data_IF_030610884311
#
_entry.id   IF_030610884311
#
_cell.length_a   1.000
_cell.length_b   1.000
_cell.length_c   1.000
_cell.angle_alpha   90.00
_cell.angle_beta   90.00
_cell.angle_gamma   90.00
#
_symmetry.space_group_name_H-M   'P 1'
#
loop_
_entity.id
_entity.type
_entity.pdbx_description
1 polymer ?
#
# COMPACT_ATOMS: atom_id res chain seq x y z
N UNK A 1 11.45 -21.26 23.60
CA UNK A 1 10.62 -21.38 23.99
C UNK A 1 9.89 -22.01 24.11
N UNK A 2 9.85 -23.37 25.20
CA UNK A 2 9.01 -24.45 25.29
C UNK A 2 7.48 -24.40 26.03
N UNK A 3 6.66 -23.47 25.41
CA UNK A 3 5.67 -24.15 26.10
C UNK A 3 5.04 -25.45 26.06
N UNK A 4 4.91 -26.31 27.51
CA UNK A 4 4.49 -27.08 27.91
C UNK A 4 3.80 -27.81 26.64
N UNK A 5 4.65 -29.08 26.25
CA UNK A 5 4.19 -30.20 25.37
C UNK A 5 2.98 -30.17 23.97
N UNK A 6 3.07 -29.09 23.56
CA UNK A 6 2.81 -29.23 22.06
C UNK A 6 4.17 -28.97 21.21
N UNK A 7 4.73 -29.57 20.77
CA UNK A 7 6.12 -29.35 19.65
C UNK A 7 5.39 -29.16 18.28
N UNK A 8 5.09 -27.78 18.27
CA UNK A 8 5.04 -27.48 17.15
C UNK A 8 5.83 -26.98 16.16
N UNK A 9 6.76 -27.32 15.56
CA UNK A 9 7.87 -27.18 14.73
C UNK A 9 7.99 -26.17 13.61
N UNK A 10 6.76 -24.90 14.40
CA UNK A 10 7.16 -23.52 13.87
C UNK A 10 8.00 -22.81 14.01
N UNK A 11 8.95 -22.66 12.89
CA UNK A 11 9.88 -21.95 13.08
C UNK A 11 10.11 -20.69 13.36
N UNK A 12 11.17 -19.76 13.66
CA UNK A 12 10.07 -18.43 14.02
C UNK A 12 9.94 -17.34 12.79
N UNK A 13 11.08 -17.91 11.07
CA UNK A 13 10.81 -17.61 9.98
C UNK A 13 9.04 -17.70 9.44
N UNK A 14 8.12 -18.95 9.71
CA UNK A 14 7.26 -19.23 9.35
C UNK A 14 6.28 -17.96 10.45
N UNK A 15 6.56 -17.91 11.57
CA UNK A 15 5.48 -16.69 12.94
C UNK A 15 5.39 -15.46 11.82
N UNK A 16 6.98 -15.10 11.17
CA UNK A 16 7.12 -13.88 10.94
C UNK A 16 6.39 -13.50 9.45
N UNK A 17 6.08 -14.83 8.52
CA UNK A 17 5.54 -14.84 7.32
C UNK A 17 4.50 -14.77 7.21
N UNK A 18 3.78 -15.48 8.89
CA UNK A 18 2.47 -15.08 9.02
C UNK A 18 1.97 -13.67 9.12
N UNK A 19 2.54 -13.16 10.09
CA UNK A 19 2.21 -11.45 10.40
C UNK A 19 2.34 -10.63 9.31
N UNK A 20 3.21 -11.01 8.45
CA UNK A 20 3.39 -10.06 6.86
C UNK A 20 1.92 -10.33 5.87
N UNK A 21 1.41 -12.25 5.82
CA UNK A 21 0.68 -11.88 5.77
C UNK A 21 -0.52 -11.82 5.96
N UNK A 22 -0.69 -11.71 7.41
CA UNK A 22 -1.99 -11.10 8.05
C UNK A 22 -1.82 -9.69 7.83
N UNK A 23 -0.96 -8.76 7.72
CA UNK A 23 -0.64 -7.55 7.47
C UNK A 23 -1.15 -7.14 6.20
N UNK A 24 -0.85 -7.88 5.47
CA UNK A 24 -1.31 -7.26 3.67
C UNK A 24 -2.61 -7.34 3.71
N UNK A 25 -3.19 -8.81 4.27
CA UNK A 25 -4.48 -8.97 4.36
C UNK A 25 -5.49 -8.11 4.76
N UNK A 26 -5.05 -7.47 5.89
CA UNK A 26 -5.92 -6.88 6.75
C UNK A 26 -5.83 -5.45 6.07
N UNK A 27 -4.59 -4.90 6.02
CA UNK A 27 -4.78 -3.76 5.23
C UNK A 27 -5.49 -3.80 3.57
N UNK A 28 -5.34 -4.66 2.81
CA UNK A 28 -6.21 -4.69 2.16
C UNK A 28 -7.57 -5.06 2.13
N UNK A 29 -8.31 -5.65 3.10
CA UNK A 29 -9.75 -5.68 3.30
C UNK A 29 -10.11 -4.17 3.91
N UNK A 30 -9.10 -3.20 4.21
CA UNK A 30 -9.53 -2.33 4.70
C UNK A 30 -9.40 -1.01 3.44
N UNK A 31 -8.64 -1.39 2.83
CA UNK A 31 -8.56 -0.50 1.63
C UNK A 31 -9.85 -0.61 0.66
N UNK A 32 -10.67 -2.20 0.41
CA UNK A 32 -11.80 -2.26 -0.11
C UNK A 32 -12.46 -1.58 0.52
N UNK A 33 -12.74 -1.87 1.74
CA UNK A 33 -13.95 -1.35 2.70
C UNK A 33 -13.97 0.17 2.76
N UNK A 34 -12.86 1.12 2.74
CA UNK A 34 -13.01 2.25 2.57
C UNK A 34 -12.94 3.02 1.20
N UNK A 35 -12.61 2.25 0.30
CA UNK A 35 -12.89 2.86 -0.79
C UNK A 35 -14.68 2.37 -0.93
N UNK A 36 -14.98 1.61 -0.88
CA UNK A 36 -16.30 1.45 -0.75
C UNK A 36 -17.56 2.48 0.07
N UNK A 37 -17.12 2.80 1.38
CA UNK A 37 -17.36 3.89 2.29
C UNK A 37 -17.39 5.11 1.14
N UNK A 38 -16.00 5.10 0.97
CA UNK A 38 -15.77 6.84 -0.07
C UNK A 38 -16.72 6.95 -0.96
N UNK A 39 -16.79 5.89 -2.07
CA UNK A 39 -17.76 5.32 -3.37
C UNK A 39 -19.06 5.87 -2.37
N UNK A 40 -20.16 5.32 -1.66
CA UNK A 40 -20.77 5.55 -0.87
C UNK A 40 -21.16 6.55 -0.49
N UNK A 41 -20.09 7.52 0.29
CA UNK A 41 -20.42 9.11 0.73
C UNK A 41 -20.23 9.96 -0.52
N UNK A 42 -19.84 9.42 -1.41
CA UNK A 42 -19.70 10.86 -2.77
C UNK A 42 -20.98 10.62 -3.52
N UNK A 43 -21.58 9.31 -3.63
CA UNK A 43 -23.01 8.64 -4.05
C UNK A 43 -24.25 9.81 -2.69
N UNK A 44 -24.16 9.47 -1.48
CA UNK A 44 -24.85 10.50 -0.81
C UNK A 44 -24.78 11.81 -0.82
N UNK A 45 -23.94 12.43 -1.21
CA UNK A 45 -23.33 13.53 -0.93
C UNK A 45 -22.94 14.99 -1.99
N UNK A 46 -21.62 13.85 -2.66
CA UNK A 46 -21.74 14.53 -4.16
C UNK A 46 -22.02 14.87 -4.88
N UNK A 47 -23.60 13.83 -5.24
CA UNK A 47 -24.37 13.57 -6.15
C UNK A 47 -23.30 12.61 -7.19
N UNK A 48 -24.12 11.89 -8.23
CA UNK A 48 -23.21 11.08 -9.46
C UNK A 48 -22.51 12.26 -9.92
N UNK A 49 -21.30 11.73 -10.16
CA UNK A 49 -20.32 11.99 -10.65
C UNK A 49 -20.19 11.88 -11.85
N UNK A 50 -20.28 13.57 -12.46
CA UNK A 50 -20.25 13.72 -13.64
C UNK A 50 -19.32 13.00 -14.51
N UNK A 51 -20.03 12.36 -15.74
CA UNK A 51 -18.72 11.60 -16.74
C UNK A 51 -17.63 12.26 -17.19
N UNK A 52 -18.47 13.63 -17.27
CA UNK A 52 -17.21 14.65 -18.00
C UNK A 52 -16.50 14.77 -17.11
N UNK A 53 -16.29 15.18 -15.40
CA UNK A 53 -15.04 15.08 -14.71
C UNK A 53 -14.40 13.98 -14.50
N UNK A 54 -14.34 12.86 -15.30
CA UNK A 54 -13.34 11.63 -15.33
C UNK A 54 -12.56 11.86 -16.28
N UNK A 55 -11.27 11.83 -16.25
CA UNK A 55 -10.35 11.35 -17.30
C UNK A 55 -10.92 10.90 -18.65
N UNK A 56 -10.83 12.01 -19.46
CA UNK A 56 -11.70 11.37 -20.60
C UNK A 56 -10.62 10.84 -21.99
N UNK A 57 -9.01 11.32 -21.71
CA UNK A 57 -8.45 10.57 -22.29
C UNK A 57 -7.80 9.26 -22.55
N UNK A 58 -7.67 8.30 -23.57
CA UNK A 58 -7.14 7.04 -23.54
C UNK A 58 -6.56 6.60 -22.84
N UNK A 59 -5.32 7.71 -22.88
CA UNK A 59 -4.23 7.07 -22.03
C UNK A 59 -4.41 7.28 -20.57
N UNK A 60 -5.65 8.06 -20.18
CA UNK A 60 -5.85 8.18 -18.46
C UNK A 60 -6.40 7.03 -18.22
N UNK A 61 -7.42 6.56 -19.08
CA UNK A 61 -8.35 5.29 -18.55
C UNK A 61 -7.80 4.41 -18.76
N UNK A 62 -6.73 3.76 -19.71
CA UNK A 62 -5.77 2.75 -19.40
C UNK A 62 -4.92 2.81 -18.36
N UNK A 63 -4.48 3.57 -17.75
CA UNK A 63 -3.53 4.00 -16.72
C UNK A 63 -3.73 3.81 -15.89
N UNK A 64 -5.08 4.21 -15.70
CA UNK A 64 -5.67 4.32 -14.05
C UNK A 64 -6.49 2.71 -13.45
N UNK A 65 -6.77 2.14 -14.90
CA UNK A 65 -7.29 0.33 -14.84
C UNK A 65 -6.10 -0.03 -14.77
N UNK A 66 -4.80 0.03 -14.92
CA UNK A 66 -3.93 -0.83 -15.09
C UNK A 66 -2.91 -0.86 -13.51
N UNK A 67 -3.28 0.59 -13.09
CA UNK A 67 -2.32 1.01 -11.71
C UNK A 67 -3.38 0.47 -10.64
N UNK A 68 -4.30 0.91 -11.03
CA UNK A 68 -5.93 -0.24 -10.14
C UNK A 68 -5.48 -1.59 -9.55
N UNK A 69 -5.55 -2.39 -10.90
CA UNK A 69 -4.99 -3.64 -10.95
C UNK A 69 -3.55 -3.77 -10.73
N UNK A 70 -2.37 -3.48 -10.69
CA UNK A 70 -1.83 -3.67 -10.02
C UNK A 70 -1.17 -3.38 -8.41
N UNK A 71 -1.79 -2.36 -7.86
CA UNK A 71 -2.55 -2.09 -6.63
C UNK A 71 -3.09 -3.37 -5.77
N UNK A 72 -3.92 -4.19 -6.83
CA UNK A 72 -4.83 -4.90 -5.88
C UNK A 72 -4.08 -6.41 -6.07
N UNK A 73 -4.04 -6.72 -7.34
CA UNK A 73 -2.77 -8.30 -7.75
C UNK A 73 -1.56 -8.30 -6.86
N UNK A 74 -0.52 -7.44 -7.06
CA UNK A 74 0.42 -7.70 -6.63
C UNK A 74 0.19 -8.30 -5.13
N UNK A 75 -0.56 -7.71 -3.94
CA UNK A 75 -0.81 -7.93 -2.77
C UNK A 75 -1.46 -9.66 -2.56
N UNK A 76 -2.02 -9.68 -3.46
CA UNK A 76 -2.86 -11.01 -3.67
C UNK A 76 -2.18 -12.27 -4.11
N UNK A 77 -1.35 -11.82 -4.99
CA UNK A 77 -0.37 -12.64 -5.52
C UNK A 77 0.45 -13.06 -4.35
N UNK A 78 1.05 -12.28 -3.75
CA UNK A 78 1.86 -12.18 -2.66
C UNK A 78 1.49 -13.21 -1.66
N UNK A 79 0.14 -12.87 -1.69
CA UNK A 79 -0.78 -13.44 -0.03
C UNK A 79 -0.67 -14.87 -0.56
N UNK A 80 -1.55 -15.47 -1.59
CA UNK A 80 -1.78 -16.84 -2.52
C UNK A 80 -0.48 -17.54 -2.16
N UNK A 81 0.62 -16.97 -2.83
CA UNK A 81 1.92 -17.88 -3.28
C UNK A 81 2.51 -18.31 -1.70
N UNK A 82 2.47 -16.99 -0.40
CA UNK A 82 2.72 -17.58 0.82
C UNK A 82 2.56 -18.45 1.13
N UNK A 83 1.29 -18.33 1.54
CA UNK A 83 -0.06 -19.17 2.11
C UNK A 83 0.37 -20.78 1.44
N UNK A 84 0.03 -20.96 -0.03
CA UNK A 84 0.09 -22.05 -0.65
C UNK A 84 1.54 -22.49 -0.37
N UNK A 85 2.69 -21.62 -0.25
CA UNK A 85 3.69 -22.59 0.31
C UNK A 85 4.54 -22.47 1.65
N UNK A 86 2.75 -22.50 2.11
CA UNK A 86 3.14 -22.70 3.83
C UNK A 86 3.84 -22.18 4.86
N UNK A 87 3.69 -20.81 4.42
CA UNK A 87 4.50 -19.55 4.73
C UNK A 87 5.77 -19.16 5.20
N UNK A 88 6.17 -19.60 3.80
CA UNK A 88 7.32 -20.09 3.45
C UNK A 88 7.75 -19.02 2.09
N UNK A 89 8.75 -17.67 2.35
CA UNK A 89 8.65 -16.65 1.35
C UNK A 89 9.49 -17.59 0.02
N UNK A 90 8.79 -17.12 -1.17
CA UNK A 90 9.15 -18.03 -2.37
C UNK A 90 10.84 -17.54 -2.84
N UNK A 91 11.39 -18.09 -3.22
CA UNK A 91 12.69 -18.17 -3.73
C UNK A 91 12.96 -16.77 -4.85
N UNK A 92 12.13 -16.39 -5.54
CA UNK A 92 12.34 -15.52 -6.49
C UNK A 92 12.47 -13.76 -5.62
N UNK A 93 11.61 -13.90 -4.47
CA UNK A 93 11.54 -12.80 -3.36
C UNK A 93 12.93 -13.02 -2.65
N UNK A 94 13.25 -13.89 -2.39
CA UNK A 94 14.49 -13.80 -1.24
C UNK A 94 15.55 -13.42 -2.26
N UNK A 95 15.55 -13.09 -3.46
CA UNK A 95 16.59 -12.37 -4.27
C UNK A 95 16.41 -11.38 -4.05
N UNK A 96 15.02 -10.84 -3.87
CA UNK A 96 14.91 -8.91 -3.57
C UNK A 96 15.37 -8.64 -2.00
N UNK A 97 15.43 -9.90 -1.25
CA UNK A 97 15.67 -9.61 0.34
C UNK A 97 16.49 -8.69 0.56
N UNK A 98 17.33 -7.82 1.79
CA UNK A 98 18.63 -7.44 1.87
C UNK A 98 19.09 -8.71 2.29
N UNK A 99 20.77 -8.36 1.90
CA UNK A 99 21.94 -9.81 2.16
C UNK A 99 22.12 -9.77 3.50
N UNK A 100 22.18 -10.94 3.96
CA UNK A 100 22.37 -11.24 5.36
C UNK A 100 23.67 -10.24 5.91
N UNK A 101 24.64 -10.47 4.92
CA UNK A 101 25.59 -9.67 4.98
C UNK A 101 25.92 -8.81 5.13
N UNK A 102 25.11 -7.68 5.11
CA UNK A 102 24.82 -6.19 4.86
C UNK A 102 24.13 -5.80 6.29
N UNK A 103 23.08 -6.52 6.57
CA UNK A 103 21.72 -6.55 8.11
C UNK A 103 22.11 -7.33 9.30
N UNK A 104 22.52 -8.19 8.38
CA UNK A 104 22.79 -9.10 9.55
C UNK A 104 21.30 -10.21 9.51
N UNK A 105 20.91 -11.61 9.79
CA UNK A 105 19.46 -12.17 9.46
C UNK A 105 18.45 -11.97 10.61
N UNK A 106 19.07 -11.59 11.68
CA UNK A 106 18.16 -11.30 12.95
C UNK A 106 17.73 -9.95 12.75
N UNK A 107 18.22 -9.36 12.27
CA UNK A 107 17.85 -7.51 11.83
C UNK A 107 16.67 -7.78 10.90
N UNK A 108 17.17 -8.48 9.86
CA UNK A 108 16.16 -8.34 8.92
C UNK A 108 14.81 -8.86 8.64
N UNK A 109 14.53 -9.94 9.90
CA UNK A 109 13.07 -10.43 10.57
C UNK A 109 12.63 -8.87 10.98
N UNK A 110 13.66 -8.19 12.20
CA UNK A 110 13.45 -7.28 13.03
C UNK A 110 12.56 -6.04 11.87
N UNK A 111 13.61 -5.88 10.63
CA UNK A 111 12.91 -4.95 9.98
C UNK A 111 11.56 -4.92 9.28
N UNK A 112 11.30 -5.99 9.32
CA UNK A 112 9.98 -6.41 8.78
C UNK A 112 8.54 -6.39 9.67
N UNK A 113 9.22 -7.17 10.61
CA UNK A 113 7.93 -6.70 12.02
C UNK A 113 7.85 -5.28 12.19
N UNK A 114 8.73 -4.50 12.12
CA UNK A 114 8.94 -3.06 12.05
C UNK A 114 7.88 -2.47 10.91
N UNK A 115 8.15 -2.91 9.88
CA UNK A 115 7.70 -2.17 8.37
C UNK A 115 6.33 -2.69 8.77
N UNK A 116 5.67 -3.71 9.26
CA UNK A 116 4.57 -3.97 9.37
C UNK A 116 3.89 -3.28 10.40
N UNK A 117 4.31 -3.42 11.07
CA UNK A 117 3.88 -2.66 12.88
C UNK A 117 3.60 -1.23 12.30
N UNK A 118 4.99 -0.41 11.90
CA UNK A 118 4.43 0.88 11.20
C UNK A 118 3.06 1.42 10.38
N UNK A 119 3.23 0.32 9.57
CA UNK A 119 1.87 0.07 8.49
C UNK A 119 0.68 0.63 9.30
N UNK A 120 0.90 -0.85 10.02
CA UNK A 120 -0.81 -0.25 11.39
C UNK A 120 -0.72 1.07 11.91
N UNK A 121 0.40 1.33 12.53
CA UNK A 121 0.26 2.94 13.34
C UNK A 121 0.13 3.65 12.48
N UNK A 122 0.79 4.14 11.34
CA UNK A 122 0.28 5.37 9.83
C UNK A 122 -0.82 5.29 9.72
N UNK A 123 -1.78 3.83 9.52
CA UNK A 123 -3.11 3.51 9.28
C UNK A 123 -4.22 4.29 10.16
N UNK A 124 -3.64 3.68 12.06
CA UNK A 124 -4.60 4.23 13.45
C UNK A 124 -4.56 5.67 13.16
N UNK A 125 -3.38 6.40 12.64
CA UNK A 125 -2.85 8.29 12.84
C UNK A 125 -3.96 8.48 12.01
N UNK A 126 -3.74 7.70 10.93
CA UNK A 126 -4.51 8.33 9.69
C UNK A 126 -5.97 8.25 9.45
N UNK A 127 -6.75 7.24 10.59
CA UNK A 127 -7.76 7.22 10.83
C UNK A 127 -8.47 8.11 11.63
N UNK A 128 -7.46 8.28 13.17
CA UNK A 128 -7.92 9.37 13.68
C UNK A 128 -7.68 10.59 13.42
N UNK A 129 -6.76 11.30 12.53
CA UNK A 129 -6.60 12.45 11.83
C UNK A 129 -7.36 12.67 10.92
N UNK A 130 -8.14 12.09 10.21
CA UNK A 130 -9.05 12.11 9.03
C UNK A 130 -10.15 11.26 9.61
N UNK A 131 -10.47 10.95 11.02
CA UNK A 131 -12.04 10.91 11.78
C UNK A 131 -12.97 12.62 10.98
N UNK A 132 -13.46 11.90 10.86
CA UNK A 132 -14.94 13.04 10.37
C UNK A 132 -15.14 13.73 11.38
N UNK A 133 -14.72 14.94 11.61
CA UNK A 133 -14.63 16.38 11.79
C UNK A 133 -16.04 17.05 11.41
N UNK A 134 -17.13 15.52 11.23
CA UNK A 134 -18.36 16.16 10.23
C UNK A 134 -19.22 16.76 11.35
N UNK A 135 -18.97 16.84 12.26
CA UNK A 135 -20.06 17.90 13.61
C UNK A 135 -19.75 19.49 12.98
N UNK A 136 -18.37 19.88 12.55
CA UNK A 136 -18.02 21.48 13.14
C UNK A 136 -18.35 21.89 11.50
N UNK A 137 -18.84 21.35 10.22
CA UNK A 137 -19.01 22.34 9.14
C UNK A 137 -20.35 22.06 8.59
N UNK A 138 -21.51 21.22 9.59
CA UNK A 138 -22.52 21.35 9.03
C UNK A 138 -23.50 22.61 9.28
N UNK A 139 -23.42 23.05 10.52
CA UNK A 139 -24.07 23.97 10.99
C UNK A 139 -24.04 25.29 10.93
N UNK A 140 -23.60 25.78 9.52
CA UNK A 140 -23.28 27.39 9.29
C UNK A 140 -23.48 27.61 7.39
N UNK A 141 -24.19 26.64 7.17
CA UNK A 141 -25.04 27.29 5.62
C UNK A 141 -26.63 27.15 5.50
N UNK A 142 -27.17 28.33 6.34
CA UNK A 142 -28.48 28.61 6.84
C UNK A 142 -28.27 30.08 6.55
N UNK A 143 -28.44 30.84 5.42
CA UNK A 143 -28.44 32.01 5.31
C UNK A 143 -27.47 32.96 4.38
N UNK A 144 -27.30 33.26 3.27
CA UNK A 144 -26.56 34.12 2.20
C UNK A 144 -26.11 33.38 1.12
N UNK A 145 -25.80 33.51 0.07
CA UNK A 145 -25.24 34.17 -1.27
C UNK A 145 -24.10 33.25 -1.19
N UNK A 146 -24.42 32.65 -2.66
CA UNK A 146 -23.14 32.02 -2.89
C UNK A 146 -22.32 33.25 -3.52
N UNK A 147 -20.55 32.86 -2.37
CA UNK A 147 -19.55 33.39 -3.20
C UNK A 147 -18.47 32.18 -3.22
N UNK A 148 -17.87 31.95 -4.37
CA UNK A 148 -17.37 30.66 -4.57
C UNK A 148 -15.98 30.90 -3.55
N UNK A 149 -16.04 29.71 -2.62
CA UNK A 149 -14.81 29.87 -1.47
C UNK A 149 -14.71 27.95 -1.86
N UNK A 150 -12.80 27.67 -2.81
CA UNK A 150 -12.68 26.56 -2.73
C UNK A 150 -11.99 26.38 -1.41
N UNK A 151 -12.65 25.55 -0.72
CA UNK A 151 -12.14 24.57 0.38
C UNK A 151 -10.53 24.09 0.01
N UNK A 152 -9.28 24.58 0.09
CA UNK A 152 -8.53 23.76 -0.36
C UNK A 152 -8.01 22.95 1.32
N UNK A 153 -8.37 21.41 1.21
CA UNK A 153 -8.18 20.76 2.36
C UNK A 153 -6.47 20.72 2.90
N UNK A 154 -5.73 21.07 2.43
CA UNK A 154 -4.16 20.36 2.75
C UNK A 154 -3.55 21.73 3.83
N UNK A 155 -3.64 22.94 3.92
CA UNK A 155 -2.94 23.48 4.88
C UNK A 155 -3.16 23.21 6.35
N UNK A 156 -4.33 22.77 6.93
CA UNK A 156 -4.64 22.39 8.25
C UNK A 156 -4.50 21.18 8.88
N UNK A 157 -4.31 20.11 8.16
CA UNK A 157 -3.79 18.58 8.59
C UNK A 157 -2.22 18.53 8.85
N UNK A 158 -1.35 19.09 7.94
CA UNK A 158 -0.03 19.53 8.61
C UNK A 158 0.41 20.27 9.73
N UNK A 159 -0.20 21.07 9.78
CA UNK A 159 -0.25 21.78 11.28
C UNK A 159 -0.70 21.02 12.43
N UNK A 160 -1.97 20.59 12.31
CA UNK A 160 -2.38 19.54 13.56
C UNK A 160 -1.48 18.33 13.80
N UNK A 161 -0.90 17.55 12.99
CA UNK A 161 -0.11 16.31 12.67
C UNK A 161 1.43 17.27 13.71
N UNK A 162 1.71 18.07 13.17
CA UNK A 162 3.40 18.69 13.94
C UNK A 162 3.49 18.76 14.91
N UNK A 163 2.20 19.60 16.02
CA UNK A 163 1.53 19.75 17.11
C UNK A 163 1.38 18.49 18.12
N UNK A 164 1.07 17.52 17.15
CA UNK A 164 0.47 16.69 18.48
C UNK A 164 1.58 15.79 18.24
N UNK A 165 2.29 15.18 17.61
CA UNK A 165 3.08 14.03 17.29
C UNK A 165 4.82 14.15 17.65
N UNK A 166 4.97 15.60 17.98
CA UNK A 166 6.71 16.04 17.77
C UNK A 166 7.07 15.83 16.67
N UNK A 167 7.99 17.04 16.38
CA UNK A 167 9.07 16.86 15.43
C UNK A 167 9.91 15.30 15.07
N UNK A 168 10.24 14.78 15.94
CA UNK A 168 11.06 13.71 16.09
C UNK A 168 10.56 12.54 15.19
N UNK A 169 9.04 12.35 15.60
CA UNK A 169 8.68 10.72 14.93
C UNK A 169 8.18 11.18 13.52
N UNK A 170 8.20 12.39 12.89
CA UNK A 170 8.08 12.89 11.84
C UNK A 170 9.39 13.19 10.95
N UNK A 171 10.25 13.64 11.34
CA UNK A 171 11.89 13.19 10.69
C UNK A 171 12.52 11.89 11.04
N UNK A 172 12.03 10.72 11.98
CA UNK A 172 12.64 9.72 11.96
C UNK A 172 11.61 8.91 10.66
N UNK A 173 10.54 8.91 10.67
CA UNK A 173 9.59 8.43 9.74
C UNK A 173 10.21 8.80 8.27
N UNK A 174 9.83 10.55 8.01
CA UNK A 174 10.54 10.55 7.00
C UNK A 174 12.25 10.51 6.50
N UNK A 175 13.14 10.20 7.42
CA UNK A 175 14.34 9.35 7.11
C UNK A 175 14.46 8.68 6.71
N UNK A 176 13.65 7.17 7.33
CA UNK A 176 13.64 6.03 7.19
C UNK A 176 13.25 5.33 5.99
N UNK A 177 11.74 6.17 5.40
CA UNK A 177 10.94 6.21 4.43
C UNK A 177 12.23 6.88 3.05
N UNK A 178 12.43 8.07 3.50
CA UNK A 178 13.81 8.23 2.34
C UNK A 178 14.62 7.76 2.14
N UNK A 179 15.64 6.71 2.81
CA UNK A 179 16.33 6.08 2.52
C UNK A 179 15.87 4.31 2.43
N UNK A 180 14.68 4.04 2.87
CA UNK A 180 13.99 2.97 2.58
C UNK A 180 13.62 2.66 1.37
N UNK A 181 12.40 4.02 0.64
CA UNK A 181 12.24 3.75 -0.47
C UNK A 181 13.34 4.44 -1.67
N UNK A 182 14.06 5.36 -1.27
CA UNK A 182 14.80 5.79 -2.77
C UNK A 182 16.20 4.30 -2.87
N UNK A 183 16.30 3.69 -1.99
CA UNK A 183 17.12 1.76 -2.27
C UNK A 183 15.96 1.42 -2.34
N UNK A 184 14.78 1.21 -2.03
CA UNK A 184 13.81 -0.12 -2.54
C UNK A 184 12.75 0.17 -3.54
N UNK A 185 12.59 1.79 -3.27
CA UNK A 185 11.69 1.64 -4.44
C UNK A 185 12.63 1.64 -5.70
N UNK A 186 13.69 2.73 -5.87
CA UNK A 186 14.31 2.64 -6.81
C UNK A 186 14.80 0.96 -7.59
N UNK A 187 15.64 0.04 -6.73
CA UNK A 187 15.35 -1.48 -7.00
C UNK A 187 14.38 -2.19 -7.58
N UNK A 188 12.91 -2.23 -6.96
CA UNK A 188 12.00 -2.69 -6.95
C UNK A 188 11.19 -2.20 -8.14
N UNK A 189 11.26 -1.03 -8.49
CA UNK A 189 10.52 -0.50 -9.72
C UNK A 189 11.42 -0.80 -10.67
N UNK A 190 13.24 -1.05 -10.72
CA UNK A 190 13.94 -1.26 -11.42
C UNK A 190 13.63 -2.74 -11.64
N UNK A 191 13.29 -4.11 -10.75
CA UNK A 191 13.28 -5.45 -11.01
C UNK A 191 11.91 -5.47 -11.75
N UNK A 192 10.59 -4.62 -10.94
CA UNK A 192 9.50 -4.79 -12.02
C UNK A 192 9.49 -4.67 -13.16
N UNK A 193 10.54 -3.55 -13.54
CA UNK A 193 10.76 -2.67 -15.20
C UNK A 193 11.19 -3.92 -15.74
N UNK A 194 12.18 -4.63 -15.17
CA UNK A 194 13.38 -5.74 -15.97
C UNK A 194 12.03 -6.98 -16.06
N UNK A 195 11.23 -7.20 -15.01
CA UNK A 195 10.41 -8.42 -15.00
C UNK A 195 9.70 -8.34 -16.62
N UNK A 196 8.68 -7.10 -16.39
CA UNK A 196 7.98 -6.67 -17.69
C UNK A 196 8.77 -6.93 -18.81
N UNK A 197 10.07 -6.11 -19.13
CA UNK A 197 10.50 -6.81 -20.29
C UNK A 197 10.92 -7.93 -20.74
N UNK A 198 11.51 -8.77 -19.73
CA UNK A 198 11.53 -9.84 -19.82
C UNK A 198 10.05 -10.72 -21.04
N UNK A 199 9.45 -10.67 -19.77
CA UNK A 199 7.66 -10.69 -20.06
C UNK A 199 7.37 -10.41 -21.55
N UNK A 200 7.67 -9.20 -22.02
CA UNK A 200 7.73 -8.71 -23.28
C UNK A 200 7.84 -9.29 -24.04
N UNK A 201 9.59 -9.56 -23.96
CA UNK A 201 10.69 -9.99 -24.93
C UNK A 201 9.97 -11.54 -25.41
N UNK A 202 9.35 -12.20 -24.27
CA UNK A 202 9.30 -13.68 -24.67
C UNK A 202 8.14 -13.37 -25.57
N UNK A 203 6.93 -12.62 -25.31
CA UNK A 203 5.74 -12.57 -25.85
C UNK A 203 6.19 -12.44 -27.21
N UNK A 204 6.96 -11.30 -27.23
CA UNK A 204 7.82 -10.85 -29.10
C UNK A 204 7.79 -11.95 -29.53
N UNK A 205 9.13 -13.24 -29.02
CA UNK A 205 9.17 -14.13 -29.76
C UNK A 205 8.46 -14.80 -30.31
N UNK A 206 7.23 -15.48 -29.60
CA UNK A 206 6.58 -16.42 -30.10
C UNK A 206 5.30 -15.54 -31.21
N UNK A 207 5.22 -14.58 -31.41
CA UNK A 207 4.68 -14.34 -32.61
C UNK A 207 5.83 -14.39 -33.97
N UNK A 208 6.96 -14.73 -33.70
CA UNK A 208 7.87 -14.36 -34.72
C UNK A 208 7.83 -15.55 -35.39
N UNK A 209 7.43 -16.69 -34.78
CA UNK A 209 7.20 -17.89 -35.29
C UNK A 209 6.33 -18.43 -36.10
N UNK A 210 5.41 -17.48 -36.11
CA UNK A 210 3.37 -17.84 -36.38
C UNK A 210 3.37 -17.26 -38.28
N UNK A 211 4.73 -16.57 -38.95
CA UNK A 211 4.47 -15.94 -39.92
C UNK A 211 5.58 -16.70 -40.86
N UNK A 212 6.09 -18.14 -40.58
CA UNK A 212 6.74 -18.56 -41.41
C UNK A 212 6.39 -19.91 -42.07
N UNK A 213 5.11 -20.31 -41.69
CA UNK A 213 4.32 -21.36 -42.37
C UNK A 213 3.02 -20.88 -43.22
#
# INVERSE_FOLDING_TARGET
MHTVGLDIPISISHGIEAIVVLTITEGFVYTVTKMRSVAANAEAKGGRVRPETLTTSFFGRITTRIHTLAMFISPLVYVGVVVFNGFRQPDWMVKFALSDEIVGSEWNNALRVLACSTAFAVRGVANYALAPSSDICSRKVHGQHLNHYTCTPGVKVSRLARAKFGLSYIVVYRTLTRKYTSINAEKSCRSQIEMWRKYANSCSSERSETHHH
#
